data_IF_623218459650
#
_entry.id   IF_623218459650
#
_cell.length_a   1.000
_cell.length_b   1.000
_cell.length_c   1.000
_cell.angle_alpha   90.00
_cell.angle_beta   90.00
_cell.angle_gamma   90.00
#
_symmetry.space_group_name_H-M   'P 1'
#
loop_
_entity.id
_entity.type
_entity.pdbx_description
1 polymer ?
#
# COMPACT_ATOMS: atom_id res chain seq x y z
N UNK A 1 -9.13 -7.19 8.57
CA UNK A 1 -9.73 -6.16 7.90
C UNK A 1 -8.25 -5.22 8.73
N UNK A 2 -7.36 -5.07 7.75
CA UNK A 2 -6.38 -3.97 8.28
C UNK A 2 -6.67 -2.89 7.67
N UNK A 3 -7.22 -1.73 8.59
CA UNK A 3 -7.70 -0.63 8.67
C UNK A 3 -6.26 0.04 8.04
N UNK A 4 -6.12 0.19 6.72
CA UNK A 4 -5.00 0.76 5.74
C UNK A 4 -5.46 2.14 6.22
N UNK A 5 -6.46 2.71 5.80
CA UNK A 5 -6.86 4.18 6.26
C UNK A 5 -5.77 4.92 7.50
N UNK A 6 -6.52 3.65 8.71
CA UNK A 6 -5.75 4.58 10.00
C UNK A 6 -4.40 4.44 9.80
N UNK A 7 -3.83 3.04 9.04
CA UNK A 7 -2.02 3.13 8.97
C UNK A 7 -1.52 4.03 8.05
N UNK A 8 -2.47 4.42 7.19
CA UNK A 8 -1.83 5.75 6.41
C UNK A 8 -1.77 6.76 7.07
N UNK A 9 -2.80 7.16 8.26
CA UNK A 9 -3.48 8.38 8.34
C UNK A 9 -2.11 8.45 10.19
N UNK A 10 -1.79 7.19 10.36
CA UNK A 10 -0.94 7.31 11.29
C UNK A 10 1.03 7.88 10.97
N UNK A 11 0.96 7.25 9.42
CA UNK A 11 2.23 7.50 8.92
C UNK A 11 2.66 9.01 7.88
N UNK A 12 1.08 9.12 8.24
CA UNK A 12 1.23 10.82 7.13
C UNK A 12 1.57 11.68 8.57
N UNK A 13 0.75 11.61 10.08
CA UNK A 13 1.01 11.96 11.07
C UNK A 13 2.65 11.83 11.55
N UNK A 14 2.93 10.84 11.54
CA UNK A 14 4.75 10.31 11.69
C UNK A 14 5.29 11.42 11.01
N UNK A 15 5.09 11.34 9.89
CA UNK A 15 5.80 12.28 8.12
C UNK A 15 5.68 13.44 9.04
N UNK A 16 4.66 14.22 9.10
CA UNK A 16 4.65 15.39 9.78
C UNK A 16 5.24 15.81 10.93
N UNK A 17 5.33 15.29 12.06
CA UNK A 17 5.99 15.38 12.83
C UNK A 17 7.52 15.12 12.90
N UNK A 18 8.60 14.15 12.29
CA UNK A 18 9.41 14.50 11.82
C UNK A 18 9.91 15.82 10.71
N UNK A 19 8.74 16.01 9.68
CA UNK A 19 9.02 17.40 8.91
C UNK A 19 9.20 18.57 9.55
N UNK A 20 8.62 18.34 11.12
CA UNK A 20 8.54 19.40 11.94
C UNK A 20 9.64 19.75 12.44
N UNK A 21 10.36 18.02 12.88
CA UNK A 21 11.76 18.24 14.06
C UNK A 21 12.45 18.97 12.66
N UNK A 22 12.37 18.68 11.38
CA UNK A 22 13.42 19.29 10.52
C UNK A 22 13.55 20.72 10.44
N UNK A 23 12.21 20.83 10.22
CA UNK A 23 12.04 22.83 9.93
C UNK A 23 12.40 22.87 11.57
N UNK A 24 12.75 22.70 12.70
CA UNK A 24 12.67 23.00 14.09
C UNK A 24 14.50 22.76 14.42
N UNK A 25 15.22 21.89 13.89
CA UNK A 25 16.78 21.56 14.32
C UNK A 25 17.25 21.95 12.74
N UNK A 26 17.02 21.99 11.76
CA UNK A 26 18.30 21.95 10.60
C UNK A 26 17.80 23.28 9.91
N UNK A 27 16.62 23.43 9.82
CA UNK A 27 16.27 24.78 8.83
C UNK A 27 15.52 25.80 9.75
N UNK A 28 16.61 26.87 9.73
CA UNK A 28 15.90 28.20 11.01
C UNK A 28 14.82 29.04 9.94
N UNK A 29 14.27 28.44 9.02
CA UNK A 29 13.43 28.95 8.19
C UNK A 29 12.38 28.47 7.98
N UNK A 30 11.17 28.81 9.19
CA UNK A 30 9.71 28.10 9.11
C UNK A 30 9.15 28.41 7.55
N UNK A 31 9.36 26.89 6.78
CA UNK A 31 8.27 26.97 5.79
C UNK A 31 7.38 27.04 5.96
N UNK A 32 6.09 27.45 5.02
CA UNK A 32 4.53 27.78 5.19
C UNK A 32 4.15 26.07 5.40
N UNK A 33 3.38 26.29 6.72
CA UNK A 33 2.53 25.21 7.27
C UNK A 33 1.96 24.44 5.79
N UNK A 34 1.50 25.72 5.17
CA UNK A 34 0.22 25.04 4.33
C UNK A 34 1.05 23.71 3.24
N UNK A 35 2.42 23.92 2.84
CA UNK A 35 3.16 23.34 2.40
C UNK A 35 2.60 22.26 2.59
N UNK A 36 3.62 22.18 3.93
CA UNK A 36 3.77 20.52 4.44
C UNK A 36 2.58 19.50 4.96
N UNK A 37 1.11 20.17 5.35
CA UNK A 37 0.19 19.50 5.14
C UNK A 37 -0.18 19.08 3.87
N UNK A 38 -0.01 19.86 2.75
CA UNK A 38 -0.05 19.08 1.19
C UNK A 38 0.76 18.06 0.50
N UNK A 39 2.17 18.24 1.61
CA UNK A 39 2.94 16.75 1.29
C UNK A 39 2.49 15.65 2.23
N UNK A 40 2.06 16.49 3.42
CA UNK A 40 1.46 14.77 4.39
C UNK A 40 0.03 14.63 3.38
N UNK A 41 -0.90 14.99 2.66
CA UNK A 41 -1.72 14.73 2.46
C UNK A 41 -1.33 13.68 1.27
N UNK A 42 0.24 14.11 -0.07
CA UNK A 42 0.19 13.42 -0.80
C UNK A 42 0.97 11.69 -0.21
N UNK A 43 1.53 11.88 0.93
CA UNK A 43 2.23 11.11 1.53
C UNK A 43 0.66 10.09 1.91
N UNK A 44 -0.21 10.23 2.23
CA UNK A 44 -0.87 9.12 2.96
C UNK A 44 -2.14 8.80 1.20
N UNK A 45 -2.19 10.07 0.46
CA UNK A 45 -2.65 9.30 -0.64
C UNK A 45 -1.57 8.38 -1.58
N UNK A 46 -0.42 8.27 -1.84
CA UNK A 46 0.36 7.29 -1.73
C UNK A 46 0.64 5.83 -1.51
N UNK A 47 0.51 5.93 0.02
CA UNK A 47 -0.04 4.61 0.87
C UNK A 47 -1.15 4.05 0.52
N UNK A 48 -2.04 4.88 0.28
CA UNK A 48 -3.55 4.17 0.20
C UNK A 48 -3.18 3.79 -0.97
N UNK A 49 -2.62 4.64 -2.60
CA UNK A 49 -2.38 4.17 -3.63
C UNK A 49 -1.81 2.91 -4.14
N UNK A 50 -0.45 2.76 -3.35
CA UNK A 50 0.49 1.96 -3.49
C UNK A 50 -0.38 0.80 -2.80
N UNK A 51 -0.99 0.08 -1.88
CA UNK A 51 -1.74 -0.68 -1.03
C UNK A 51 -2.52 -1.58 -2.23
N UNK A 52 -3.48 -0.35 -2.90
CA UNK A 52 -4.01 -0.96 -3.52
C UNK A 52 -3.55 -1.43 -5.18
N UNK A 53 -2.54 -1.22 -5.39
CA UNK A 53 -1.68 -1.64 -6.56
C UNK A 53 -1.07 -2.91 -6.17
N UNK A 54 -0.73 -3.08 -4.48
CA UNK A 54 -0.09 -4.17 -4.23
C UNK A 54 -1.61 -5.20 -4.19
N UNK A 55 -2.19 -4.95 -3.83
CA UNK A 55 -3.68 -5.85 -3.78
C UNK A 55 -4.28 -6.21 -5.20
N UNK A 56 -3.78 -5.42 -6.43
CA UNK A 56 -4.03 -6.10 -7.55
C UNK A 56 -2.67 -6.66 -8.04
N UNK A 57 -1.03 -6.52 -7.65
CA UNK A 57 -0.17 -7.24 -7.70
C UNK A 57 -0.26 -8.64 -6.95
N UNK A 58 -0.91 -8.34 -6.20
CA UNK A 58 -0.71 -9.97 -5.54
C UNK A 58 -1.22 -11.21 -5.95
N UNK A 59 -2.23 -11.43 -7.04
CA UNK A 59 -2.40 -12.55 -7.69
C UNK A 59 -1.06 -12.51 -8.95
N UNK A 60 -0.67 -11.54 -9.61
CA UNK A 60 0.05 -11.59 -10.60
C UNK A 60 1.97 -12.21 -9.94
N UNK A 61 2.11 -11.66 -8.88
CA UNK A 61 3.44 -11.94 -8.03
C UNK A 61 2.53 -13.46 -7.37
N UNK A 62 2.15 -14.14 -6.96
CA UNK A 62 1.94 -15.06 -6.24
C UNK A 62 1.20 -16.27 -7.23
N UNK A 63 0.90 -15.90 -8.66
CA UNK A 63 0.87 -16.66 -9.41
C UNK A 63 2.42 -16.48 -10.30
N UNK A 64 3.62 -15.98 -9.80
CA UNK A 64 5.04 -16.14 -10.70
C UNK A 64 5.51 -17.22 -9.78
N UNK A 65 5.08 -17.90 -8.81
CA UNK A 65 5.51 -18.89 -7.87
C UNK A 65 4.78 -20.28 -8.04
N UNK A 66 3.34 -19.79 -8.18
CA UNK A 66 2.30 -21.41 -8.92
C UNK A 66 1.43 -21.08 -9.49
N UNK A 67 2.00 -22.32 -10.58
CA UNK A 67 0.99 -22.30 -11.83
C UNK A 67 -0.50 -21.96 -11.15
N UNK A 68 -0.90 -21.90 -12.27
CA UNK A 68 -2.59 -21.57 -12.31
C UNK A 68 -2.77 -23.12 -11.64
N UNK A 69 -3.53 -23.32 -10.73
CA UNK A 69 -4.08 -24.59 -9.64
C UNK A 69 -3.50 -24.43 -8.15
N UNK A 70 -3.13 -23.69 -7.78
CA UNK A 70 -3.48 -23.75 -6.13
C UNK A 70 -4.79 -23.12 -4.81
N UNK A 71 -5.52 -23.17 -5.63
CA UNK A 71 -7.10 -23.22 -4.99
C UNK A 71 -7.39 -24.15 -5.14
N UNK A 72 -7.39 -25.06 -6.17
CA UNK A 72 -8.01 -26.34 -7.03
C UNK A 72 -7.37 -26.10 -7.70
N UNK A 73 -6.41 -27.10 -9.00
CA UNK A 73 -6.71 -27.25 -10.10
C UNK A 73 -7.49 -27.40 -10.78
N UNK A 74 -8.28 -26.82 -11.58
CA UNK A 74 -9.50 -26.84 -12.38
C UNK A 74 -9.34 -27.96 -13.42
N UNK A 75 -9.41 -28.84 -12.88
CA UNK A 75 -10.00 -30.36 -13.14
C UNK A 75 -11.20 -30.50 -13.91
N UNK A 76 -11.34 -30.06 -14.72
CA UNK A 76 -12.45 -29.71 -16.06
C UNK A 76 -12.48 -30.76 -16.98
N UNK A 77 -11.53 -31.84 -17.00
CA UNK A 77 -11.28 -32.89 -17.95
C UNK A 77 -11.04 -33.73 -17.34
N UNK A 78 -10.88 -34.30 -16.00
CA UNK A 78 -10.24 -35.40 -15.50
C UNK A 78 -11.47 -36.23 -14.54
N UNK A 79 -12.70 -35.91 -14.73
CA UNK A 79 -13.96 -37.16 -14.79
C UNK A 79 -13.60 -38.33 -15.62
N UNK A 80 -13.44 -39.86 -14.68
CA UNK A 80 -13.31 -40.44 -15.31
C UNK A 80 -14.31 -40.64 -16.19
N UNK A 81 -14.52 -41.21 -17.64
CA UNK A 81 -15.50 -41.77 -19.04
C UNK A 81 -16.36 -42.39 -17.79
N UNK A 82 -17.28 -42.07 -17.49
CA UNK A 82 -18.87 -42.86 -17.32
C UNK A 82 -19.45 -43.99 -18.87
N UNK A 83 -18.57 -45.23 -19.13
CA UNK A 83 -19.21 -45.87 -20.14
C UNK A 83 -20.38 -46.66 -20.20
#
# INVERSE_FOLDING_TARGET
MDNIFIIAAVISIIFLIVKFIEMRYIEKDSKPLKLLIRDALLVYFSVVSGYFILEQLKPVMQNGGNLPGSSGATLVFTNNPEF
#
